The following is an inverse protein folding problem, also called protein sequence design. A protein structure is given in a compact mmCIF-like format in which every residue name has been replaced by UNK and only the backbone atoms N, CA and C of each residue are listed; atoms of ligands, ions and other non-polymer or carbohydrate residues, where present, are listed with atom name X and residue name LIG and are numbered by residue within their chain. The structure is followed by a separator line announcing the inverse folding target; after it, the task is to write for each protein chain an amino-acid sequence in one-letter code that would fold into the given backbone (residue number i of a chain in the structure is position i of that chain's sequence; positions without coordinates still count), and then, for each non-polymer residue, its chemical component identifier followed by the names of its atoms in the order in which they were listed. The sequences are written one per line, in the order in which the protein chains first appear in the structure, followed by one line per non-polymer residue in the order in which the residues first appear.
data_IF_671135208055
#
_entry.id   IF_671135208055
#
_cell.length_a   1.000
_cell.length_b   1.000
_cell.length_c   1.000
_cell.angle_alpha   90.00
_cell.angle_beta   90.00
_cell.angle_gamma   90.00
#
_symmetry.space_group_name_H-M   'P 1'
#
loop_
_entity.id
_entity.type
_entity.pdbx_description
1 polymer ?
#
# COMPACT_ATOMS: atom_id res chain seq x y z
N UNK A 1 -12.01 19.07 -7.25
CA UNK A 1 -10.73 17.97 -7.84
C UNK A 1 -10.85 16.72 -6.56
N UNK A 2 -10.21 17.37 -5.23
CA UNK A 2 -10.21 16.39 -4.35
C UNK A 2 -11.51 15.20 -3.76
N UNK A 3 -12.79 15.96 -4.13
CA UNK A 3 -13.47 15.43 -3.70
C UNK A 3 -13.56 13.94 -4.43
N UNK A 4 -13.66 14.28 -5.72
CA UNK A 4 -13.73 13.33 -6.62
C UNK A 4 -12.81 12.14 -6.54
N UNK A 5 -11.39 12.54 -6.37
CA UNK A 5 -10.77 11.42 -5.77
C UNK A 5 -10.77 10.82 -4.24
N UNK A 6 -11.23 11.52 -3.30
CA UNK A 6 -12.05 10.63 -2.37
C UNK A 6 -13.33 9.48 -2.72
N UNK A 7 -14.23 10.06 -3.50
CA UNK A 7 -15.32 8.58 -3.75
C UNK A 7 -14.65 7.96 -4.71
N UNK A 8 -13.45 8.03 -5.46
CA UNK A 8 -12.70 6.80 -6.04
C UNK A 8 -12.21 6.11 -4.53
N UNK A 9 -11.33 6.95 -4.12
CA UNK A 9 -10.88 6.07 -2.95
C UNK A 9 -11.81 5.38 -2.00
N UNK A 10 -12.88 5.86 -1.99
CA UNK A 10 -13.91 5.25 -1.29
C UNK A 10 -14.57 3.94 -1.74
N UNK A 11 -14.55 4.02 -3.44
CA UNK A 11 -14.91 2.39 -4.09
C UNK A 11 -13.75 1.52 -4.06
N UNK A 12 -12.48 2.15 -3.97
CA UNK A 12 -11.49 1.33 -4.33
C UNK A 12 -11.56 -0.08 -3.14
N UNK A 13 -11.86 0.22 -2.27
CA UNK A 13 -11.85 -0.69 -0.76
C UNK A 13 -12.83 -1.99 -1.49
N UNK A 14 -13.67 -2.28 -2.28
CA UNK A 14 -14.32 -3.28 -2.91
C UNK A 14 -13.32 -4.05 -4.23
N UNK A 15 -12.75 -3.36 -4.82
CA UNK A 15 -11.91 -3.44 -5.84
C UNK A 15 -10.98 -4.81 -5.67
N UNK A 16 -10.67 -5.87 -6.26
CA UNK A 16 -9.58 -6.68 -6.53
C UNK A 16 -8.29 -6.18 -7.21
N UNK A 17 -7.64 -4.94 -6.56
CA UNK A 17 -6.61 -4.49 -7.24
C UNK A 17 -5.75 -4.22 -6.14
N UNK A 18 -4.45 -3.78 -6.50
CA UNK A 18 -3.18 -3.80 -5.65
C UNK A 18 -3.72 -2.30 -4.77
N UNK A 19 -4.48 -1.46 -5.65
CA UNK A 19 -4.88 0.01 -4.50
C UNK A 19 -5.92 -0.31 -3.72
N UNK A 20 -6.71 -1.17 -3.79
CA UNK A 20 -7.77 -1.61 -3.16
C UNK A 20 -7.42 -2.52 -1.94
N UNK A 21 -6.47 -3.81 -2.22
CA UNK A 21 -5.62 -4.58 -0.71
C UNK A 21 -4.76 -3.26 -0.47
N UNK A 22 -3.93 -2.48 -0.43
CA UNK A 22 -3.38 -0.71 0.18
C UNK A 22 -4.32 -0.31 0.79
N UNK A 23 -5.72 -0.10 0.22
CA UNK A 23 -6.71 0.91 1.38
C UNK A 23 -7.25 0.06 2.43
N UNK A 24 -7.42 -1.39 1.97
CA UNK A 24 -7.86 -2.23 2.99
C UNK A 24 -6.66 -2.48 4.22
N UNK A 25 -5.82 -2.51 3.94
CA UNK A 25 -4.25 -2.47 4.84
C UNK A 25 -4.18 -0.92 5.51
N UNK A 26 -4.26 -0.02 5.50
CA UNK A 26 -4.74 1.55 5.58
C UNK A 26 -5.84 1.18 6.74
N UNK A 27 -6.76 1.14 6.56
CA UNK A 27 -8.06 0.60 7.50
C UNK A 27 -7.85 -0.05 8.39
N UNK A 28 -6.88 -1.12 8.53
CA UNK A 28 -6.78 -1.98 9.48
C UNK A 28 -5.60 -1.08 10.59
N UNK A 29 -5.37 -0.34 10.42
CA UNK A 29 -4.06 0.82 10.82
C UNK A 29 -4.42 2.27 11.22
N UNK A 30 -5.93 2.81 10.98
CA UNK A 30 -5.91 4.01 11.10
C UNK A 30 -7.22 4.26 10.96
N UNK A 31 -7.83 5.32 11.40
CA UNK A 31 -9.37 5.78 10.87
C UNK A 31 -9.62 6.29 9.55
N UNK A 32 -11.02 5.18 9.02
CA UNK A 32 -11.31 5.22 7.93
C UNK A 32 -11.27 7.03 7.05
N UNK A 33 -11.77 7.78 7.68
CA UNK A 33 -11.47 8.94 7.33
C UNK A 33 -9.82 9.56 6.61
N UNK A 34 -9.69 8.99 7.39
CA UNK A 34 -7.52 9.31 7.65
C UNK A 34 -7.02 8.24 6.42
N UNK A 35 -7.75 6.98 5.95
CA UNK A 35 -7.32 6.09 5.40
C UNK A 35 -7.93 6.64 4.15
N UNK A 36 -9.19 7.35 3.32
CA UNK A 36 -9.71 7.78 2.81
C UNK A 36 -8.74 9.06 1.75
N UNK A 37 -8.19 9.35 3.02
CA UNK A 37 -7.44 11.02 2.44
C UNK A 37 -6.18 10.17 2.18
N UNK A 38 -6.02 9.19 2.44
CA UNK A 38 -4.22 9.12 2.28
C UNK A 38 -4.21 7.78 0.53
N UNK A 39 -5.55 7.47 0.50
CA UNK A 39 -5.49 6.63 -1.00
C UNK A 39 -5.93 7.50 -1.78
N UNK A 40 -6.28 8.51 -1.81
CA UNK A 40 -7.24 9.33 -2.09
C UNK A 40 -5.43 10.39 -3.08
N UNK A 41 -4.70 10.48 -1.97
CA UNK A 41 -3.19 11.49 -1.84
C UNK A 41 -2.83 10.34 -3.04
N UNK A 42 -2.76 9.14 -2.77
CA UNK A 42 -1.92 7.92 -3.76
C UNK A 42 -2.33 8.38 -5.07
N UNK A 43 -3.81 7.88 -5.23
CA UNK A 43 -4.51 8.22 -6.67
C UNK A 43 -3.90 9.68 -7.33
N UNK A 44 -4.26 10.71 -6.54
CA UNK A 44 -3.52 12.09 -7.18
C UNK A 44 -1.82 12.10 -7.22
N UNK A 45 -1.26 11.04 -7.03
CA UNK A 45 0.20 10.88 -7.08
C UNK A 45 0.38 10.26 -8.53
N UNK A 46 -0.70 9.12 -8.62
CA UNK A 46 -0.64 8.40 -10.39
C UNK A 46 -1.24 8.58 -11.26
N UNK A 47 -2.09 9.81 -11.00
CA UNK A 47 -2.39 10.55 -12.05
C UNK A 47 -1.67 11.29 -12.05
N UNK A 48 -0.98 12.37 -11.29
CA UNK A 48 -0.09 13.11 -11.62
C UNK A 48 0.73 12.61 -12.64
N UNK A 49 1.91 11.45 -12.18
CA UNK A 49 2.43 10.93 -12.80
C UNK A 49 2.47 10.37 -14.50
N UNK A 50 1.37 10.01 -14.38
CA UNK A 50 0.58 9.56 -15.44
C UNK A 50 0.82 10.64 -16.20
N UNK A 51 0.34 11.95 -16.18
CA UNK A 51 -0.52 13.16 -17.22
C UNK A 51 1.23 14.08 -17.19
N UNK A 52 2.38 13.85 -16.37
CA UNK A 52 3.33 15.28 -16.46
C UNK A 52 4.33 14.04 -16.48
N UNK A 53 4.51 12.67 -16.52
CA UNK A 53 5.68 12.18 -16.54
C UNK A 53 5.86 11.24 -17.79
N UNK A 54 4.13 10.84 -18.63
CA UNK A 54 3.77 9.46 -19.34
C UNK A 54 4.64 8.03 -18.46
N UNK A 55 4.38 8.50 -17.40
CA UNK A 55 4.31 6.90 -16.94
C UNK A 55 3.16 5.45 -16.71
N UNK A 56 3.29 4.95 -17.35
CA UNK A 56 1.98 4.48 -17.54
C UNK A 56 1.48 3.55 -15.99
N UNK A 57 0.63 3.29 -15.36
CA UNK A 57 0.35 3.10 -14.45
C UNK A 57 -0.35 1.26 -14.67
N UNK A 58 0.77 -0.07 -14.45
CA UNK A 58 0.31 -0.76 -14.62
C UNK A 58 0.18 -1.33 -13.17
N UNK A 59 -1.23 -2.03 -13.20
CA UNK A 59 -1.61 -2.56 -11.84
C UNK A 59 -0.93 -4.16 -11.90
N UNK A 60 -0.33 -4.10 -10.47
CA UNK A 60 0.46 -5.08 -9.83
C UNK A 60 0.01 -6.58 -9.96
N UNK A 61 -1.72 -6.27 -9.25
CA UNK A 61 -2.54 -7.29 -8.58
C UNK A 61 -2.21 -7.20 -6.82
N UNK A 62 -2.99 -8.01 -6.43
CA UNK A 62 -3.01 -8.40 -4.87
C UNK A 62 -1.70 -9.00 -4.08
N UNK A 63 -1.35 -10.11 -4.94
CA UNK A 63 -0.40 -11.34 -4.31
C UNK A 63 1.12 -9.76 -4.37
N UNK A 64 1.28 -9.00 -5.22
CA UNK A 64 2.71 -8.21 -5.42
C UNK A 64 2.04 -7.76 -4.00
N UNK A 65 1.17 -7.00 -3.47
CA UNK A 65 0.96 -6.33 -2.28
C UNK A 65 1.04 -7.27 -1.13
N UNK A 66 0.89 -8.48 -0.82
CA UNK A 66 1.18 -9.20 -0.28
C UNK A 66 2.90 -9.67 -0.40
N UNK A 67 3.70 -10.13 -1.14
CA UNK A 67 4.55 -9.89 -1.09
C UNK A 67 5.50 -9.06 -0.63
N UNK A 68 5.62 -7.78 -1.10
CA UNK A 68 5.64 -6.56 -0.55
C UNK A 68 5.68 -6.45 1.43
N UNK A 69 4.14 -6.75 1.51
CA UNK A 69 3.66 -6.47 3.02
C UNK A 69 5.04 -8.17 4.05
N UNK A 70 4.51 -8.66 3.22
CA UNK A 70 6.02 -10.26 3.83
C UNK A 70 7.55 -9.96 3.84
N UNK A 71 7.66 -9.09 2.21
CA UNK A 71 9.44 -8.41 2.78
C UNK A 71 9.40 -7.27 3.84
N UNK A 72 8.24 -6.55 3.93
CA UNK A 72 8.49 -5.52 5.08
C UNK A 72 8.45 -6.21 6.40
N UNK A 73 7.58 -7.36 6.72
CA UNK A 73 7.44 -7.90 7.91
C UNK A 73 8.98 -8.72 8.33
N UNK A 74 9.99 -9.39 7.21
CA UNK A 74 10.50 -9.83 6.83
C UNK A 74 11.97 -9.22 7.78
N UNK A 75 11.78 -7.31 6.95
CA UNK A 75 13.05 -7.34 7.49
C UNK A 75 13.05 -6.32 9.04
N UNK A 76 12.09 -6.07 8.86
CA UNK A 76 11.41 -5.55 10.46
C UNK A 76 11.86 -6.55 11.84
N UNK A 77 11.66 -8.13 11.34
CA UNK A 77 11.55 -9.06 12.12
C UNK A 77 13.71 -9.11 12.35
N UNK A 78 14.11 -9.00 10.92
CA UNK A 78 16.04 -9.06 11.03
C UNK A 78 16.04 -7.78 11.54
N UNK A 79 15.51 -6.62 11.26
CA UNK A 79 15.93 -5.74 12.17
C UNK A 79 16.01 -5.71 13.78
N UNK A 80 14.79 -6.09 14.52
CA UNK A 80 14.76 -6.40 15.53
C UNK A 80 15.98 -7.11 15.68
N UNK A 81 15.78 -8.31 15.69
CA UNK A 81 16.98 -9.38 15.82
C UNK A 81 18.28 -8.98 15.94
N UNK A 82 18.83 -8.20 15.31
CA UNK A 82 19.62 -7.72 15.11
C UNK A 82 20.25 -6.73 15.73
N UNK A 83 18.94 -5.62 16.78
CA UNK A 83 19.20 -5.49 17.88
C UNK A 83 19.33 -5.89 19.43
N UNK A 84 19.18 -6.91 19.39
CA UNK A 84 18.72 -7.86 20.34
C UNK A 84 20.48 -8.88 20.48
N UNK A 85 21.16 -8.60 19.81
CA UNK A 85 22.25 -9.80 19.38
C UNK A 85 21.59 -11.01 18.75
N UNK A 86 20.73 -11.07 18.44
CA UNK A 86 20.54 -12.31 17.64
C UNK A 86 20.06 -12.22 16.16
N UNK A 87 19.92 -13.70 15.47
CA UNK A 87 20.17 -13.37 14.06
C UNK A 87 18.87 -14.10 13.52
N UNK A 88 18.12 -13.73 12.57
CA UNK A 88 16.99 -14.60 12.02
C UNK A 88 17.75 -15.27 11.11
N UNK A 89 17.01 -16.84 10.60
CA UNK A 89 17.56 -17.50 10.18
C UNK A 89 16.28 -18.28 9.32
N UNK A 90 15.99 -18.59 8.12
CA UNK A 90 15.03 -19.08 7.85
C UNK A 90 14.60 -20.30 8.01
N UNK A 91 13.59 -20.71 8.10
CA UNK A 91 13.25 -22.12 8.92
C UNK A 91 13.49 -23.05 7.70
N UNK A 92 13.75 -23.79 7.46
CA UNK A 92 13.53 -25.10 6.44
C UNK A 92 12.82 -25.44 6.04
#
# INVERSE_FOLDING_TARGET
AAQALKQAASSARNDKSFIGASHRARLARMDTSCAIKATAHQLARLIYAMLTKGQPYVEKGIEEFEAQSRNRQIRALQRKATKLGMRVVDAA
#
